data_IF_658044428379
#
_entry.id   IF_658044428379
#
_cell.length_a   1.000
_cell.length_b   1.000
_cell.length_c   1.000
_cell.angle_alpha   90.00
_cell.angle_beta   90.00
_cell.angle_gamma   90.00
#
_symmetry.space_group_name_H-M   'P 1'
#
loop_
_entity.id
_entity.type
_entity.pdbx_description
1 polymer ?
#
# COMPACT_ATOMS: atom_id res chain seq x y z
N UNK A 1 -1.73 9.35 -26.21
CA UNK A 1 -2.72 8.74 -25.34
C UNK A 1 -3.21 7.31 -25.25
N UNK A 2 -2.91 6.91 -26.30
CA UNK A 2 -3.22 5.14 -26.67
C UNK A 2 -1.97 4.70 -25.41
N UNK A 3 -0.87 4.67 -26.17
CA UNK A 3 0.39 4.23 -25.06
C UNK A 3 0.64 4.49 -23.37
N UNK A 4 0.10 5.50 -22.93
CA UNK A 4 -0.15 5.56 -21.97
C UNK A 4 -1.29 4.84 -21.19
N UNK A 5 -2.69 4.52 -21.76
CA UNK A 5 -3.66 4.35 -21.23
C UNK A 5 -3.30 2.16 -21.17
N UNK A 6 -2.57 2.38 -22.24
CA UNK A 6 -2.10 0.50 -22.28
C UNK A 6 -1.02 -0.30 -21.30
N UNK A 7 0.16 0.87 -20.97
CA UNK A 7 0.88 1.06 -19.82
C UNK A 7 0.12 1.03 -18.47
N UNK A 8 -0.86 2.00 -18.40
CA UNK A 8 -1.05 1.78 -16.85
C UNK A 8 -2.21 1.05 -16.44
N UNK A 9 -3.11 0.20 -18.09
CA UNK A 9 -3.47 -0.72 -17.96
C UNK A 9 -2.63 -2.08 -17.84
N UNK A 10 -1.73 -1.88 -18.13
CA UNK A 10 -0.55 -3.60 -18.18
C UNK A 10 0.36 -3.54 -16.79
N UNK A 11 0.21 -2.73 -15.76
CA UNK A 11 0.92 -2.31 -14.95
C UNK A 11 0.09 -2.67 -13.66
N UNK A 12 -1.18 -2.50 -13.64
CA UNK A 12 -2.06 -2.35 -13.14
C UNK A 12 -2.37 -1.06 -12.09
N UNK A 13 -1.80 0.01 -12.66
CA UNK A 13 -1.47 1.37 -11.74
C UNK A 13 -2.97 1.87 -11.33
N UNK A 14 -3.82 1.47 -12.27
CA UNK A 14 -5.20 1.98 -12.04
C UNK A 14 -5.87 1.53 -10.36
N UNK A 15 -5.14 0.30 -10.09
CA UNK A 15 -5.14 -0.45 -8.32
C UNK A 15 -4.74 1.26 -7.88
N UNK A 16 -3.25 1.02 -7.36
CA UNK A 16 -2.51 1.99 -7.19
C UNK A 16 -3.37 3.56 -6.82
N UNK A 17 -4.22 4.19 -8.41
CA UNK A 17 -5.19 5.21 -8.49
C UNK A 17 -6.54 4.96 -7.72
N UNK A 18 -6.61 4.37 -7.56
CA UNK A 18 -8.01 3.80 -6.95
C UNK A 18 -7.44 3.93 -5.54
N UNK A 19 -6.33 2.97 -4.79
CA UNK A 19 -6.17 3.07 -3.39
C UNK A 19 -6.31 4.54 -2.88
N UNK A 20 -5.11 5.00 -4.28
CA UNK A 20 -5.14 6.62 -3.82
C UNK A 20 -6.09 7.73 -3.64
N UNK A 21 -6.81 7.34 -4.67
CA UNK A 21 -8.39 7.93 -4.41
C UNK A 21 -8.96 7.77 -2.90
N UNK A 22 -9.00 6.21 -2.87
CA UNK A 22 -9.53 5.95 -1.21
C UNK A 22 -8.88 6.32 0.02
N UNK A 23 -7.41 6.26 -0.03
CA UNK A 23 -6.47 6.87 1.11
C UNK A 23 -6.96 8.61 1.23
N UNK A 24 -7.25 9.23 -0.12
CA UNK A 24 -7.33 10.67 0.06
C UNK A 24 -8.93 11.08 0.50
N UNK A 25 -10.14 10.12 0.05
CA UNK A 25 -10.95 10.12 0.46
C UNK A 25 -11.25 9.97 1.99
N UNK A 26 -10.99 8.80 2.65
CA UNK A 26 -10.48 8.29 4.20
C UNK A 26 -9.93 9.89 4.89
N UNK A 27 -8.81 9.97 4.40
CA UNK A 27 -7.75 11.47 4.99
C UNK A 27 -8.40 12.82 4.98
N UNK A 28 -9.57 13.10 4.29
CA UNK A 28 -10.25 13.82 4.21
C UNK A 28 -11.33 14.15 5.38
N UNK A 29 -12.12 12.41 4.84
CA UNK A 29 -13.11 12.56 6.32
C UNK A 29 -12.36 12.38 7.53
N UNK A 30 -11.37 12.02 7.94
CA UNK A 30 -10.70 11.52 9.29
C UNK A 30 -10.24 12.94 9.62
N UNK A 31 -9.97 14.31 8.60
CA UNK A 31 -9.32 15.34 8.95
C UNK A 31 -10.66 16.15 9.00
N UNK A 32 -11.78 16.02 8.60
CA UNK A 32 -13.05 16.88 8.81
C UNK A 32 -13.97 16.66 10.33
N UNK A 33 -13.58 15.59 10.97
CA UNK A 33 -13.84 14.77 12.08
C UNK A 33 -12.81 14.99 13.02
N UNK A 34 -11.56 15.46 12.91
CA UNK A 34 -10.53 16.18 13.75
C UNK A 34 -11.02 17.46 14.07
N UNK A 35 -11.44 18.01 12.60
CA UNK A 35 -11.44 19.65 13.20
C UNK A 35 -12.97 20.35 13.32
N UNK A 36 -13.71 19.13 13.74
CA UNK A 36 -15.02 18.84 14.53
C UNK A 36 -15.14 18.31 15.61
N UNK A 37 -14.02 17.74 16.38
CA UNK A 37 -13.21 17.28 17.56
C UNK A 37 -12.54 18.61 18.39
N UNK A 38 -12.07 19.15 17.09
CA UNK A 38 -11.42 20.09 17.78
C UNK A 38 -12.06 21.57 18.38
N UNK A 39 -13.31 21.62 17.21
CA UNK A 39 -14.30 22.89 17.39
C UNK A 39 -15.00 22.28 18.79
N UNK A 40 -15.33 20.81 18.98
CA UNK A 40 -16.37 20.91 20.23
C UNK A 40 -15.17 20.60 21.46
N UNK A 41 -14.01 20.36 21.62
CA UNK A 41 -13.20 21.17 22.57
C UNK A 41 -13.01 22.05 22.53
N UNK A 42 -13.41 23.18 21.81
CA UNK A 42 -13.11 24.75 21.88
C UNK A 42 -14.30 25.46 22.59
N UNK A 43 -15.62 24.52 22.12
CA UNK A 43 -16.75 24.86 23.06
C UNK A 43 -16.87 24.22 24.29
N UNK A 44 -16.16 22.87 24.76
CA UNK A 44 -16.17 22.40 26.47
C UNK A 44 -14.95 23.31 26.94
N UNK A 45 -14.01 23.70 26.28
CA UNK A 45 -13.19 24.75 26.99
C UNK A 45 -14.01 25.82 27.39
N UNK A 46 -14.73 26.82 26.92
CA UNK A 46 -15.54 27.84 26.92
C UNK A 46 -16.47 27.20 27.74
N UNK A 47 -17.26 26.63 27.96
CA UNK A 47 -18.32 26.19 28.88
C UNK A 47 -17.55 26.03 30.45
N UNK A 48 -16.09 25.13 30.50
CA UNK A 48 -15.64 25.08 31.78
C UNK A 48 -15.41 26.40 32.19
N UNK A 49 -14.73 27.43 31.51
CA UNK A 49 -14.32 28.53 31.69
C UNK A 49 -15.78 29.46 32.49
N UNK A 50 -16.81 29.36 31.69
CA UNK A 50 -17.99 30.10 32.07
C UNK A 50 -18.32 29.39 33.50
N UNK A 51 -18.12 28.14 33.35
CA UNK A 51 -18.83 26.90 34.71
C UNK A 51 -18.18 27.45 35.97
N UNK A 52 -16.23 27.60 35.58
CA UNK A 52 -15.92 28.14 36.87
C UNK A 52 -15.84 29.81 37.31
N UNK A 53 -15.97 30.44 36.39
CA UNK A 53 -16.31 31.77 36.42
C UNK A 53 -18.04 31.57 37.64
N UNK A 54 -18.75 30.79 37.04
CA UNK A 54 -20.23 30.73 37.99
C UNK A 54 -19.65 30.57 39.65
N UNK A 55 -19.20 29.54 38.95
CA UNK A 55 -18.69 29.05 40.77
C UNK A 55 -17.84 29.96 41.43
N UNK A 56 -16.83 30.32 41.16
CA UNK A 56 -16.47 31.69 41.76
C UNK A 56 -17.46 32.62 42.55
N UNK A 57 -18.51 32.84 41.25
CA UNK A 57 -19.66 34.29 42.05
C UNK A 57 -20.70 33.38 42.65
N UNK A 58 -20.57 32.18 42.69
CA UNK A 58 -21.50 31.19 43.51
C UNK A 58 -20.88 30.69 44.97
N UNK A 59 -19.95 30.77 44.99
CA UNK A 59 -18.55 30.92 46.54
C UNK A 59 -19.08 30.40 47.83
N UNK A 60 -19.89 29.85 48.28
CA UNK A 60 -19.89 29.22 49.11
C UNK A 60 -21.09 28.19 49.68
N UNK A 61 -21.91 27.80 48.23
CA UNK A 61 -23.29 26.79 48.24
C UNK A 61 -23.37 25.58 47.45
N UNK A 62 -21.80 25.02 46.61
CA UNK A 62 -22.00 23.98 45.82
C UNK A 62 -21.10 22.72 46.09
N UNK A 63 -20.85 22.26 47.11
CA UNK A 63 -20.48 20.61 47.64
C UNK A 63 -21.24 19.68 45.96
N UNK A 64 -22.24 19.79 45.73
CA UNK A 64 -23.06 19.18 44.52
C UNK A 64 -22.10 19.34 43.48
N UNK A 65 -21.95 20.67 42.77
CA UNK A 65 -20.68 20.86 41.89
C UNK A 65 -19.61 20.58 41.49
N UNK A 66 -19.13 20.39 42.99
CA UNK A 66 -17.62 20.25 42.74
C UNK A 66 -17.46 18.42 42.75
N UNK A 67 -18.96 17.54 43.44
CA UNK A 67 -18.98 16.29 43.19
C UNK A 67 -18.56 16.06 41.35
N UNK A 68 -19.91 16.87 41.25
CA UNK A 68 -20.04 17.11 39.41
C UNK A 68 -18.71 16.67 38.61
N UNK A 69 -17.78 17.80 38.97
CA UNK A 69 -16.57 18.28 38.47
C UNK A 69 -15.61 16.90 38.86
N UNK A 70 -15.64 16.61 39.82
CA UNK A 70 -14.59 15.10 40.65
C UNK A 70 -14.95 14.13 39.74
N UNK A 71 -16.57 13.67 39.15
CA UNK A 71 -16.63 12.65 38.28
C UNK A 71 -16.53 12.63 36.79
N UNK A 72 -16.99 14.02 36.46
CA UNK A 72 -16.00 14.45 34.64
C UNK A 72 -14.32 14.19 34.96
N UNK A 73 -13.67 14.39 36.01
CA UNK A 73 -12.68 14.27 35.94
C UNK A 73 -11.94 12.89 36.25
N UNK A 74 -12.78 11.65 37.07
CA UNK A 74 -12.79 10.57 36.81
C UNK A 74 -12.85 9.65 35.62
N UNK A 75 -13.90 10.30 35.00
CA UNK A 75 -14.61 9.56 33.36
C UNK A 75 -13.23 9.92 32.39
N UNK A 76 -12.52 10.96 32.40
CA UNK A 76 -11.45 11.66 31.69
C UNK A 76 -10.79 10.71 31.81
N UNK A 77 -10.31 10.40 33.11
CA UNK A 77 -9.40 9.57 33.73
C UNK A 77 -9.66 8.04 33.09
N UNK A 78 -10.59 7.38 33.05
CA UNK A 78 -11.11 6.07 32.71
C UNK A 78 -11.07 6.38 30.90
N UNK A 79 -11.41 7.34 30.61
CA UNK A 79 -10.68 7.14 28.87
C UNK A 79 -9.11 6.95 28.52
N UNK A 80 -8.70 8.07 29.59
CA UNK A 80 -7.14 8.26 29.38
C UNK A 80 -5.88 6.67 29.47
N UNK A 81 -7.01 5.96 30.81
CA UNK A 81 -6.29 4.79 30.83
C UNK A 81 -7.05 4.18 29.83
N UNK A 82 -8.25 3.90 28.88
CA UNK A 82 -7.91 3.15 27.91
C UNK A 82 -7.44 3.48 26.54
N UNK A 83 -7.44 4.38 26.38
CA UNK A 83 -6.53 5.08 25.36
C UNK A 83 -4.82 4.54 25.45
N UNK A 84 -4.47 4.20 26.83
CA UNK A 84 -2.90 4.02 26.98
C UNK A 84 -2.87 2.72 26.93
N UNK A 85 -4.01 1.88 26.96
CA UNK A 85 -3.76 0.14 26.92
C UNK A 85 -4.07 0.15 25.01
N UNK A 86 -4.60 1.14 24.73
CA UNK A 86 -5.04 1.22 23.00
C UNK A 86 -4.01 1.76 22.71
N UNK A 87 -2.62 2.15 23.26
CA UNK A 87 -1.54 2.67 22.44
C UNK A 87 -0.86 1.41 23.02
N UNK A 88 -0.78 0.95 23.86
CA UNK A 88 0.49 -0.27 24.17
C UNK A 88 -0.44 -1.52 23.00
N UNK A 89 -1.04 -1.62 23.20
CA UNK A 89 -1.59 -2.87 21.71
C UNK A 89 -1.27 -2.29 21.08
N UNK A 90 -1.40 -1.06 19.94
CA UNK A 90 -0.77 -0.44 18.68
C UNK A 90 0.14 -0.32 19.00
N UNK A 91 1.42 -0.16 19.85
CA UNK A 91 2.99 -0.40 20.17
C UNK A 91 3.36 -1.54 19.90
N UNK A 92 2.75 -2.63 20.46
CA UNK A 92 3.10 -4.42 20.28
C UNK A 92 3.19 -4.48 18.97
N UNK A 93 1.83 -4.30 18.09
CA UNK A 93 1.09 -4.84 16.72
C UNK A 93 2.22 -3.96 16.30
N UNK A 94 2.91 -2.80 16.09
CA UNK A 94 4.29 -1.73 15.01
C UNK A 94 5.47 -2.91 15.66
N UNK A 95 5.89 -3.21 16.81
CA UNK A 95 6.62 -3.94 17.17
C UNK A 95 7.27 -5.42 16.97
N UNK A 96 5.94 -6.58 16.29
CA UNK A 96 6.31 -7.10 15.98
C UNK A 96 7.15 -7.26 14.71
N UNK A 97 7.80 -7.87 14.67
CA UNK A 97 9.23 -8.76 13.37
C UNK A 97 7.95 -9.11 12.63
N UNK A 98 8.32 -8.55 11.14
CA UNK A 98 7.68 -8.52 10.00
C UNK A 98 8.79 -8.04 9.04
N UNK A 99 8.58 -8.31 7.52
CA UNK A 99 8.94 -7.86 6.41
C UNK A 99 9.01 -6.17 6.69
N UNK A 100 10.13 -5.87 5.82
CA UNK A 100 10.65 -4.42 5.88
C UNK A 100 10.95 -3.84 4.67
N UNK A 101 10.83 -2.45 4.62
CA UNK A 101 11.13 -1.93 3.64
C UNK A 101 12.00 -2.07 2.27
N UNK A 102 12.72 -2.40 2.92
CA UNK A 102 14.00 -3.09 2.87
C UNK A 102 13.57 -4.43 1.67
N UNK A 103 13.18 -5.18 2.01
CA UNK A 103 12.51 -6.53 1.45
C UNK A 103 11.85 -6.28 0.29
N UNK A 104 11.07 -4.90 0.52
CA UNK A 104 10.14 -4.65 -0.16
C UNK A 104 11.14 -4.06 -1.65
N UNK A 105 11.70 -3.51 -1.47
CA UNK A 105 12.82 -2.94 -2.46
C UNK A 105 13.41 -4.07 -3.03
N UNK A 106 13.78 -5.16 -2.48
CA UNK A 106 14.72 -6.16 -2.70
C UNK A 106 13.47 -6.92 -4.01
N UNK A 107 12.01 -7.19 -3.68
CA UNK A 107 10.82 -8.16 -4.56
C UNK A 107 10.89 -6.90 -5.47
N UNK A 108 10.73 -5.75 -5.19
CA UNK A 108 11.02 -4.54 -6.65
C UNK A 108 11.79 -4.93 -7.47
N UNK A 109 13.14 -4.68 -6.90
CA UNK A 109 14.30 -5.05 -8.28
C UNK A 109 14.15 -6.55 -8.24
N UNK A 110 13.73 -7.79 -7.94
CA UNK A 110 13.47 -9.25 -8.25
C UNK A 110 12.30 -9.48 -9.69
N UNK A 111 11.30 -8.15 -8.96
CA UNK A 111 10.32 -8.45 -10.35
C UNK A 111 10.67 -7.52 -11.50
N UNK A 112 11.37 -6.61 -11.78
CA UNK A 112 12.01 -5.43 -12.85
C UNK A 112 12.65 -6.56 -13.54
N UNK A 113 13.63 -7.36 -13.11
CA UNK A 113 14.68 -8.04 -13.50
C UNK A 113 13.85 -9.29 -14.32
N UNK A 114 13.27 -9.92 -13.39
CA UNK A 114 12.33 -11.14 -14.40
C UNK A 114 11.17 -10.42 -15.49
N UNK A 115 10.81 -9.16 -15.22
CA UNK A 115 9.90 -8.60 -16.37
C UNK A 115 10.69 -8.05 -17.35
N UNK A 116 11.73 -7.76 -16.80
CA UNK A 116 12.65 -7.30 -18.52
C UNK A 116 13.35 -8.68 -18.94
N UNK A 117 13.69 -9.57 -17.99
CA UNK A 117 14.04 -11.37 -18.78
C UNK A 117 13.17 -11.56 -19.75
N UNK A 118 11.53 -11.59 -18.90
CA UNK A 118 10.72 -11.93 -19.52
C UNK A 118 10.57 -11.68 -21.23
N UNK A 119 10.71 -9.81 -21.27
CA UNK A 119 10.48 -9.36 -22.78
C UNK A 119 11.97 -9.54 -23.47
N UNK A 120 13.35 -10.12 -22.99
CA UNK A 120 14.09 -10.49 -23.77
C UNK A 120 13.46 -12.02 -24.38
N UNK A 121 13.33 -12.51 -23.57
CA UNK A 121 13.06 -13.70 -24.22
C UNK A 121 11.92 -14.33 -25.30
N UNK A 122 10.96 -13.54 -24.93
CA UNK A 122 10.04 -13.24 -25.95
C UNK A 122 10.16 -12.53 -26.86
N UNK A 123 11.17 -11.58 -27.15
CA UNK A 123 11.60 -11.09 -28.06
C UNK A 123 12.53 -11.87 -29.15
N UNK A 124 13.07 -13.01 -28.25
CA UNK A 124 13.86 -13.95 -28.75
C UNK A 124 12.65 -15.22 -29.69
N UNK A 125 11.62 -15.44 -29.22
CA UNK A 125 10.91 -16.38 -29.57
C UNK A 125 10.34 -15.74 -30.87
N UNK A 126 9.76 -14.39 -30.92
CA UNK A 126 9.34 -13.85 -32.07
C UNK A 126 10.42 -13.65 -33.06
N UNK A 127 11.68 -13.66 -32.90
CA UNK A 127 12.69 -13.97 -33.94
C UNK A 127 12.71 -14.99 -34.51
N UNK A 128 12.81 -16.01 -33.47
CA UNK A 128 12.56 -17.40 -33.82
C UNK A 128 11.30 -17.73 -35.35
N UNK A 129 10.36 -16.91 -34.63
CA UNK A 129 8.98 -17.37 -35.36
C UNK A 129 9.05 -16.83 -36.82
N UNK A 130 9.76 -15.08 -36.62
CA UNK A 130 9.95 -14.63 -37.96
C UNK A 130 11.26 -15.44 -38.71
N UNK A 131 11.81 -16.06 -38.27
CA UNK A 131 13.13 -16.53 -39.26
C UNK A 131 12.41 -18.48 -39.74
N UNK A 132 11.77 -19.04 -38.60
CA UNK A 132 10.67 -19.74 -38.94
C UNK A 132 9.65 -19.67 -40.18
N UNK A 133 8.77 -18.92 -40.22
CA UNK A 133 7.81 -17.81 -41.58
C UNK A 133 8.86 -18.10 -42.26
N UNK A 134 9.97 -17.37 -42.60
CA UNK A 134 11.39 -17.21 -43.69
C UNK A 134 11.25 -18.46 -44.49
N UNK A 135 11.57 -19.30 -43.58
CA UNK A 135 11.48 -20.78 -44.36
C UNK A 135 10.61 -21.04 -45.24
N UNK A 136 9.95 -21.41 -44.47
CA UNK A 136 8.49 -21.53 -44.66
C UNK A 136 7.69 -21.15 -46.00
N UNK A 137 8.39 -19.40 -46.39
CA UNK A 137 7.35 -18.71 -47.25
C UNK A 137 8.73 -18.57 -48.58
N UNK A 138 9.65 -19.39 -48.61
CA UNK A 138 10.80 -18.44 -49.57
C UNK A 138 11.62 -19.92 -49.74
N UNK A 139 11.31 -20.36 -51.04
CA UNK A 139 12.04 -21.36 -51.93
C UNK A 139 14.07 -20.76 -52.08
N UNK A 140 13.87 -19.67 -52.16
CA UNK A 140 15.29 -19.20 -52.56
C UNK A 140 15.77 -17.90 -51.18
N UNK A 141 17.07 -17.74 -50.98
CA UNK A 141 17.44 -16.78 -50.36
C UNK A 141 17.00 -15.42 -50.66
N UNK A 142 16.16 -14.24 -50.55
CA UNK A 142 16.33 -13.11 -50.97
C UNK A 142 17.73 -12.19 -51.21
N UNK A 143 18.49 -12.40 -50.08
CA UNK A 143 20.02 -11.74 -50.14
C UNK A 143 20.56 -12.60 -51.13
N UNK A 144 20.70 -13.67 -51.52
CA UNK A 144 22.21 -14.45 -52.56
C UNK A 144 21.65 -15.18 -53.61
N UNK A 145 19.97 -14.96 -53.21
CA UNK A 145 18.97 -15.55 -54.89
C UNK A 145 19.18 -16.93 -54.84
N UNK A 146 20.34 -17.58 -54.22
CA UNK A 146 20.55 -19.11 -54.31
C UNK A 146 19.56 -20.06 -53.81
N UNK A 147 18.95 -21.19 -54.52
CA UNK A 147 17.87 -21.89 -54.23
C UNK A 147 18.20 -22.72 -52.71
N UNK A 148 17.26 -22.37 -51.82
CA UNK A 148 17.47 -23.54 -50.39
C UNK A 148 16.91 -24.57 -50.67
N UNK A 149 17.79 -25.97 -50.89
CA UNK A 149 17.49 -27.37 -50.67
C UNK A 149 16.19 -27.25 -49.67
N UNK A 150 14.92 -28.42 -50.30
CA UNK A 150 14.11 -28.71 -49.19
C UNK A 150 14.50 -29.47 -47.76
N UNK A 151 15.65 -30.31 -48.01
CA UNK A 151 16.42 -31.23 -46.85
C UNK A 151 16.94 -29.74 -45.61
N UNK A 152 17.93 -28.52 -46.18
CA UNK A 152 17.89 -28.07 -45.21
C UNK A 152 16.57 -26.54 -44.54
N UNK A 153 15.77 -26.22 -45.45
CA UNK A 153 14.81 -25.98 -44.96
C UNK A 153 13.56 -26.60 -43.97
N UNK A 154 13.47 -27.87 -44.23
CA UNK A 154 12.82 -29.07 -43.09
C UNK A 154 13.79 -29.16 -41.77
N UNK A 155 15.29 -29.14 -41.74
CA UNK A 155 16.13 -29.09 -40.92
C UNK A 155 16.43 -27.79 -40.05
N UNK A 156 15.80 -26.89 -40.85
CA UNK A 156 16.23 -25.65 -40.21
C UNK A 156 14.88 -24.94 -39.36
N UNK A 157 13.86 -25.43 -39.96
CA UNK A 157 12.29 -25.41 -39.32
C UNK A 157 12.45 -26.32 -38.32
N UNK A 158 12.79 -27.58 -38.01
CA UNK A 158 12.52 -28.49 -36.97
C UNK A 158 13.52 -27.75 -35.57
N UNK A 159 14.53 -27.49 -36.17
CA UNK A 159 15.36 -27.05 -35.22
C UNK A 159 14.67 -25.25 -34.40
N UNK A 160 14.13 -24.58 -35.51
CA UNK A 160 13.52 -23.61 -34.92
C UNK A 160 12.54 -23.77 -34.18
N UNK A 161 11.98 -24.88 -34.56
CA UNK A 161 10.49 -25.55 -33.93
C UNK A 161 10.92 -25.73 -32.11
N UNK A 162 11.95 -26.92 -32.00
CA UNK A 162 12.48 -26.76 -31.07
C UNK A 162 12.72 -25.44 -30.69
N UNK A 163 13.84 -24.60 -31.09
CA UNK A 163 13.98 -23.65 -29.41
C UNK A 163 13.17 -22.89 -29.68
N UNK A 164 12.14 -22.94 -30.35
CA UNK A 164 10.49 -21.64 -30.09
C UNK A 164 10.01 -22.76 -29.25
N UNK A 165 9.62 -23.83 -28.50
CA UNK A 165 9.36 -24.83 -27.57
C UNK A 165 9.82 -24.92 -26.54
N UNK A 166 11.16 -24.81 -26.25
CA UNK A 166 11.95 -25.07 -25.25
C UNK A 166 11.73 -23.34 -24.96
N UNK A 167 11.64 -22.33 -25.85
CA UNK A 167 11.34 -20.59 -25.53
C UNK A 167 10.35 -20.62 -24.89
N UNK A 168 9.32 -20.92 -25.20
CA UNK A 168 7.79 -21.05 -24.84
C UNK A 168 8.05 -21.41 -23.59
N UNK A 169 8.46 -22.79 -22.75
CA UNK A 169 8.15 -23.62 -21.75
C UNK A 169 9.49 -22.65 -20.72
N UNK A 170 10.44 -22.33 -21.36
CA UNK A 170 10.84 -21.51 -20.34
C UNK A 170 10.07 -19.99 -20.24
N UNK A 171 9.28 -19.58 -20.80
CA UNK A 171 8.45 -18.35 -20.33
C UNK A 171 7.67 -18.87 -19.47
N UNK A 172 6.65 -19.72 -19.48
CA UNK A 172 5.61 -20.33 -18.72
C UNK A 172 6.48 -20.39 -17.23
N UNK A 173 7.58 -20.87 -16.84
CA UNK A 173 8.40 -21.22 -15.39
C UNK A 173 8.16 -19.95 -15.34
N UNK A 174 9.08 -18.56 -16.31
CA UNK A 174 9.37 -17.63 -15.72
C UNK A 174 8.34 -16.37 -15.53
N UNK A 175 7.20 -16.72 -16.24
CA UNK A 175 5.51 -15.96 -15.74
C UNK A 175 5.24 -16.74 -14.56
N UNK A 176 5.45 -17.99 -14.02
CA UNK A 176 5.30 -18.46 -12.97
C UNK A 176 5.85 -18.36 -11.80
N UNK A 177 6.82 -17.60 -12.01
CA UNK A 177 7.87 -17.31 -10.61
C UNK A 177 7.58 -15.35 -10.53
N UNK A 178 7.11 -14.89 -11.44
CA UNK A 178 7.02 -13.36 -11.76
C UNK A 178 5.40 -13.76 -11.13
N UNK A 179 4.82 -14.39 -11.41
CA UNK A 179 3.12 -14.36 -10.17
C UNK A 179 3.61 -14.50 -8.49
N UNK A 180 4.61 -15.65 -8.03
CA UNK A 180 5.11 -15.69 -6.92
C UNK A 180 5.57 -13.89 -5.95
N UNK A 181 6.85 -14.21 -7.03
CA UNK A 181 7.13 -12.66 -6.67
C UNK A 181 6.07 -11.51 -6.64
N UNK A 182 4.89 -11.41 -7.34
CA UNK A 182 3.87 -9.93 -7.31
C UNK A 182 3.20 -10.98 -6.13
N UNK A 183 2.85 -11.69 -6.00
CA UNK A 183 2.17 -12.01 -4.40
C UNK A 183 2.57 -11.88 -3.51
N UNK A 184 4.14 -12.36 -3.38
CA UNK A 184 5.44 -11.76 -2.11
C UNK A 184 5.00 -10.48 -2.13
N UNK A 185 5.20 -9.79 -3.18
CA UNK A 185 5.14 -8.41 -3.09
C UNK A 185 3.86 -7.71 -2.52
N UNK A 186 2.92 -7.73 -3.04
CA UNK A 186 2.03 -7.56 -2.43
C UNK A 186 1.42 -7.66 -1.11
N UNK A 187 1.41 -9.46 -0.54
CA UNK A 187 1.73 -9.38 0.79
C UNK A 187 2.89 -8.60 1.98
N UNK A 188 4.05 -8.23 1.24
CA UNK A 188 4.93 -7.01 2.06
C UNK A 188 4.36 -5.90 2.04
N UNK A 189 4.00 -5.88 0.88
CA UNK A 189 3.30 -4.26 0.58
C UNK A 189 2.14 -3.70 1.33
N UNK A 190 1.58 -4.82 1.55
CA UNK A 190 -0.16 -4.93 2.19
C UNK A 190 0.40 -4.70 4.25
N UNK A 191 1.01 -5.43 4.12
CA UNK A 191 1.72 -5.79 5.92
C UNK A 191 2.58 -4.09 6.16
N UNK A 192 3.34 -3.71 5.27
CA UNK A 192 3.94 -2.36 5.53
C UNK A 192 2.66 -1.11 5.54
N UNK A 193 1.63 -1.40 4.38
CA UNK A 193 0.79 -0.70 4.77
C UNK A 193 0.19 -0.50 5.93
N UNK A 194 -0.59 -1.97 6.46
CA UNK A 194 -1.11 -1.99 7.89
C UNK A 194 -0.19 -1.55 8.87
N UNK A 195 1.13 -1.85 8.87
CA UNK A 195 2.15 -1.28 10.02
C UNK A 195 1.63 0.12 10.00
N UNK A 196 1.85 0.81 9.18
CA UNK A 196 1.83 2.53 8.73
C UNK A 196 0.45 2.87 9.23
N UNK A 197 -0.67 2.51 8.78
CA UNK A 197 -1.44 2.59 9.09
C UNK A 197 -2.17 2.44 10.99
N UNK A 198 -1.13 1.30 11.48
CA UNK A 198 -1.51 1.36 12.74
C UNK A 198 -0.58 2.71 13.55
N UNK A 199 0.79 2.70 12.96
CA UNK A 199 1.49 4.17 13.53
C UNK A 199 0.59 5.22 13.56
N UNK A 200 -0.04 5.64 12.68
CA UNK A 200 -1.25 6.90 12.18
C UNK A 200 -2.18 6.79 13.33
N UNK A 201 -2.53 5.61 13.47
CA UNK A 201 -3.96 5.47 14.97
C UNK A 201 -2.95 5.97 15.80
N UNK A 202 -1.74 4.98 16.10
CA UNK A 202 -0.97 5.23 17.50
C UNK A 202 -0.49 6.29 17.68
N UNK A 203 -0.44 7.28 16.40
CA UNK A 203 0.19 9.08 16.56
C UNK A 203 -1.36 9.67 17.58
N UNK A 204 -2.44 9.38 16.30
CA UNK A 204 -3.78 9.94 17.29
C UNK A 204 -4.12 9.84 18.50
N UNK A 205 -4.22 8.44 18.59
CA UNK A 205 -4.15 7.57 20.35
C UNK A 205 -3.56 9.13 21.33
N UNK A 206 -1.98 8.88 21.09
CA UNK A 206 -1.02 9.66 21.90
C UNK A 206 -1.49 11.40 21.53
N UNK A 207 -1.62 12.11 20.77
CA UNK A 207 -2.44 12.77 20.81
C UNK A 207 -3.66 13.26 21.68
N UNK A 208 -4.77 12.10 21.41
CA UNK A 208 -5.85 12.17 22.08
C UNK A 208 -5.50 12.39 23.89
N UNK A 209 -4.66 10.83 24.22
CA UNK A 209 -3.59 11.61 25.61
C UNK A 209 -3.48 12.46 26.18
N UNK A 210 -2.68 13.51 24.93
CA UNK A 210 -1.89 14.71 25.62
C UNK A 210 -3.28 15.29 25.88
N UNK A 211 -4.21 15.39 25.01
CA UNK A 211 -5.58 16.55 24.92
C UNK A 211 -6.34 16.54 25.86
N UNK A 212 -6.44 14.95 26.32
CA UNK A 212 -7.29 14.75 27.76
C UNK A 212 -6.52 15.08 29.13
N UNK A 213 -5.54 14.77 28.73
CA UNK A 213 -4.48 15.22 30.18
C UNK A 213 -4.44 16.49 30.53
N UNK A 214 -4.51 17.28 28.71
CA UNK A 214 -4.41 18.82 29.10
C UNK A 214 -6.07 19.21 29.73
N UNK A 215 -7.09 18.67 29.10
CA UNK A 215 -8.06 18.88 29.95
C UNK A 215 -8.44 18.76 31.44
N UNK A 216 -8.04 17.20 31.96
CA UNK A 216 -7.76 16.81 33.62
C UNK A 216 -6.95 17.94 34.12
N UNK A 217 -5.84 18.35 33.48
CA UNK A 217 -4.49 19.41 34.59
C UNK A 217 -5.63 21.02 34.18
N UNK A 218 -6.49 21.16 33.42
CA UNK A 218 -7.48 22.22 33.94
C UNK A 218 -8.66 22.48 34.50
N UNK A 219 -8.86 21.12 34.77
CA UNK A 219 -10.34 20.68 35.88
C UNK A 219 -9.27 20.97 37.06
N UNK A 220 -8.69 20.35 37.36
CA UNK A 220 -7.73 20.26 38.59
C UNK A 220 -7.02 21.79 39.15
#
# INVERSE_FOLDING_TARGET
WHRRQVIEELLDINVFTKMNNILKDKYNILRAELKETEHTIEILNEKIVLTNQHLLELNALDEEKKKELTEDIKTLEGEVNQLIERQKDLQDMINKPGPTKIDLDKLTGKRKKLVSLGGQIKGKVDSNKKQKKFFEENHSCPTCKQEMSQEMRTSSITELNKKIKETEDGINELDLEIEKVEKEHTDVSDFLYHIQSKAGELTRVTGNITTTNSKISKLK
#
